data_IF_757244926822
#
_entry.id   IF_757244926822
#
_cell.length_a   1.000
_cell.length_b   1.000
_cell.length_c   1.000
_cell.angle_alpha   90.00
_cell.angle_beta   90.00
_cell.angle_gamma   90.00
#
_symmetry.space_group_name_H-M   'P 1'
#
loop_
_entity.id
_entity.type
_entity.pdbx_description
1 polymer ?
#
# COMPACT_ATOMS: atom_id res chain seq x y z
N UNK A 1 -0.30 10.69 -6.91
CA UNK A 1 -0.28 11.52 -8.06
C UNK A 1 0.18 12.95 -7.36
N UNK A 2 0.58 13.56 -8.24
CA UNK A 2 1.35 14.93 -8.13
C UNK A 2 1.26 16.30 -9.01
N UNK A 3 0.38 17.34 -9.07
CA UNK A 3 0.48 18.27 -9.82
C UNK A 3 1.41 19.40 -9.58
N UNK A 4 1.65 20.32 -10.80
CA UNK A 4 2.57 21.33 -10.67
C UNK A 4 1.72 22.36 -10.86
N UNK A 5 1.67 23.63 -10.77
CA UNK A 5 0.89 24.32 -11.11
C UNK A 5 1.67 25.40 -12.67
N UNK A 6 3.09 25.19 -12.48
CA UNK A 6 3.93 25.93 -13.63
C UNK A 6 5.09 24.87 -14.14
N UNK A 7 5.78 24.83 -15.31
CA UNK A 7 6.61 24.48 -15.55
C UNK A 7 7.91 24.14 -14.98
N UNK A 8 8.57 25.37 -14.17
CA UNK A 8 9.59 25.78 -13.90
C UNK A 8 9.83 25.37 -12.80
N UNK A 9 8.53 24.59 -11.62
CA UNK A 9 8.65 23.75 -10.48
C UNK A 9 9.26 22.82 -10.60
N UNK A 10 9.98 23.06 -9.55
CA UNK A 10 11.66 21.18 -9.24
C UNK A 10 10.60 20.49 -8.38
N UNK A 11 10.64 19.14 -8.80
CA UNK A 11 9.50 18.46 -8.50
C UNK A 11 10.67 16.79 -8.01
N UNK A 12 10.20 16.86 -6.82
CA UNK A 12 11.16 15.20 -6.16
C UNK A 12 10.04 14.29 -5.25
N UNK A 13 9.86 12.97 -5.67
CA UNK A 13 9.08 12.27 -5.23
C UNK A 13 10.23 11.60 -4.14
N UNK A 14 9.74 11.03 -2.71
CA UNK A 14 10.40 11.02 -1.31
C UNK A 14 9.76 9.40 -0.77
N UNK A 15 10.55 8.11 -0.84
CA UNK A 15 9.61 7.42 0.27
C UNK A 15 10.28 7.26 1.94
N UNK A 16 9.90 7.84 3.05
CA UNK A 16 10.37 8.55 3.79
C UNK A 16 11.90 9.62 4.04
N UNK A 17 12.62 9.24 3.72
CA UNK A 17 13.89 10.09 3.75
C UNK A 17 14.68 9.84 2.05
N UNK A 18 14.00 8.54 1.88
CA UNK A 18 14.98 8.04 0.31
C UNK A 18 14.32 9.07 -1.01
N UNK A 19 15.30 9.38 -1.94
CA UNK A 19 14.39 10.37 -3.29
C UNK A 19 14.15 8.93 -3.89
N UNK A 20 13.33 9.21 -4.76
CA UNK A 20 12.76 8.13 -5.55
C UNK A 20 13.00 8.53 -7.06
N UNK A 21 12.48 9.83 -7.21
CA UNK A 21 12.86 10.57 -8.61
C UNK A 21 13.02 12.02 -7.99
N UNK A 22 13.59 12.65 -9.01
CA UNK A 22 14.05 14.04 -9.03
C UNK A 22 13.74 14.51 -10.36
N UNK A 23 12.81 15.01 -10.64
CA UNK A 23 11.85 15.91 -12.32
C UNK A 23 12.05 14.80 -12.70
N UNK A 24 12.34 14.07 -13.94
CA UNK A 24 12.64 13.12 -14.42
C UNK A 24 13.55 12.13 -14.60
N UNK A 25 14.31 12.23 -13.55
CA UNK A 25 15.31 11.85 -13.47
C UNK A 25 15.25 10.51 -11.87
N UNK A 26 15.60 9.28 -12.34
CA UNK A 26 14.94 8.24 -11.48
C UNK A 26 16.00 8.05 -10.52
N UNK A 27 15.89 8.14 -9.31
CA UNK A 27 16.95 7.80 -7.75
C UNK A 27 17.04 6.43 -7.84
N UNK A 28 15.38 6.00 -7.44
CA UNK A 28 15.53 4.98 -6.70
C UNK A 28 15.81 3.82 -7.45
N UNK A 29 16.75 2.78 -7.26
CA UNK A 29 17.18 1.49 -7.82
C UNK A 29 15.80 0.01 -7.89
N UNK A 30 14.77 0.79 -7.26
CA UNK A 30 13.92 -0.28 -7.37
C UNK A 30 13.27 -0.71 -8.78
N UNK A 31 13.20 -1.20 -9.93
CA UNK A 31 12.53 -1.21 -11.19
C UNK A 31 11.00 -1.05 -11.20
N UNK A 32 9.95 -1.82 -9.77
CA UNK A 32 8.82 -0.90 -10.04
C UNK A 32 8.33 -0.13 -10.12
N UNK A 33 8.97 0.93 -9.65
CA UNK A 33 8.81 2.34 -9.61
C UNK A 33 9.02 3.39 -10.78
N UNK A 34 7.74 3.59 -11.33
CA UNK A 34 7.55 4.79 -12.81
C UNK A 34 7.14 5.79 -12.41
N UNK A 35 7.31 6.66 -13.44
CA UNK A 35 6.99 8.17 -13.35
C UNK A 35 6.14 8.11 -14.64
N UNK A 36 4.75 8.46 -14.34
CA UNK A 36 3.36 8.25 -15.21
C UNK A 36 3.34 9.45 -15.93
N UNK A 37 3.59 9.54 -17.59
CA UNK A 37 3.61 10.79 -18.35
C UNK A 37 2.29 10.97 -18.90
N UNK A 38 1.24 11.54 -18.36
CA UNK A 38 0.17 12.09 -18.97
C UNK A 38 0.28 13.33 -19.02
N UNK A 39 0.38 14.22 -18.42
CA UNK A 39 0.68 15.64 -18.96
C UNK A 39 1.99 16.32 -18.21
N UNK A 40 2.00 17.24 -19.34
CA UNK A 40 3.75 17.98 -18.74
C UNK A 40 3.55 18.85 -17.45
N UNK A 41 2.46 19.11 -16.69
CA UNK A 41 2.59 19.24 -15.50
C UNK A 41 2.13 18.36 -13.89
N UNK A 42 2.24 16.74 -14.46
CA UNK A 42 1.55 15.74 -13.78
C UNK A 42 3.04 15.22 -13.44
N UNK A 43 3.31 15.01 -12.46
CA UNK A 43 4.39 14.12 -12.05
C UNK A 43 3.71 13.18 -10.99
N UNK A 44 3.07 11.87 -11.82
CA UNK A 44 2.48 10.99 -11.12
C UNK A 44 3.63 9.62 -10.74
N UNK A 45 3.54 9.22 -9.39
CA UNK A 45 4.41 8.17 -9.10
C UNK A 45 3.83 6.78 -8.62
N UNK A 46 3.64 5.88 -9.80
CA UNK A 46 3.28 4.72 -10.22
C UNK A 46 4.30 3.47 -10.04
N UNK A 47 4.22 2.82 -8.72
CA UNK A 47 5.12 1.54 -8.39
C UNK A 47 3.76 0.11 -8.66
N UNK A 48 4.39 -0.73 -9.50
CA UNK A 48 4.23 -2.04 -9.82
C UNK A 48 3.79 -2.75 -8.95
N UNK A 49 3.02 -3.99 -8.81
CA UNK A 49 3.65 -5.32 -8.17
C UNK A 49 3.63 -4.64 -6.31
N UNK A 50 2.85 -3.89 -5.79
CA UNK A 50 2.79 -3.17 -4.58
C UNK A 50 3.09 -4.93 -3.76
N UNK A 51 4.21 -4.56 -2.56
CA UNK A 51 3.96 -5.34 -1.76
C UNK A 51 3.30 -4.96 -0.30
N UNK A 52 3.59 -5.65 0.84
CA UNK A 52 3.50 -5.07 2.35
C UNK A 52 4.45 -4.52 2.83
N UNK A 53 5.61 -4.53 1.98
CA UNK A 53 6.76 -3.39 2.21
C UNK A 53 6.90 -2.14 1.83
N UNK A 54 5.84 -2.51 0.91
CA UNK A 54 5.89 -0.60 0.21
C UNK A 54 4.95 0.32 1.20
N UNK A 55 4.11 -0.47 2.42
CA UNK A 55 3.30 0.41 2.74
C UNK A 55 4.19 1.56 3.70
N UNK A 56 3.54 2.88 3.60
CA UNK A 56 3.60 4.40 4.51
C UNK A 56 3.79 5.37 4.05
N UNK A 57 4.35 6.08 4.41
CA UNK A 57 4.69 7.76 3.47
C UNK A 57 5.17 7.99 2.48
N UNK A 58 4.43 8.56 1.46
CA UNK A 58 5.21 9.16 0.39
C UNK A 58 5.24 10.54 0.00
N UNK A 59 6.31 10.87 -0.24
CA UNK A 59 5.87 12.63 -0.06
C UNK A 59 6.48 13.27 -1.50
N UNK A 60 5.50 14.11 -2.00
CA UNK A 60 5.52 14.83 -3.41
C UNK A 60 5.92 16.25 -2.95
N UNK A 61 7.43 16.65 -3.28
CA UNK A 61 8.62 18.21 -2.58
C UNK A 61 8.34 18.57 -4.10
N UNK A 62 7.63 20.13 -4.01
CA UNK A 62 7.53 20.94 -5.05
C UNK A 62 8.23 22.38 -4.57
N UNK A 63 9.58 22.74 -5.53
CA UNK A 63 10.04 23.97 -5.40
C UNK A 63 9.21 25.15 -6.24
N UNK A 64 8.72 25.70 -5.23
CA UNK A 64 7.69 26.97 -6.50
C UNK A 64 8.82 27.87 -6.21
N UNK A 65 8.18 29.13 -6.93
CA UNK A 65 9.04 30.44 -7.50
C UNK A 65 8.98 31.17 -5.67
N UNK A 66 8.30 30.73 -4.91
CA UNK A 66 8.37 31.25 -3.55
C UNK A 66 8.95 30.49 -2.56
N UNK A 67 8.51 29.77 -2.50
CA UNK A 67 8.65 28.33 -1.11
C UNK A 67 8.56 26.92 -1.86
N UNK A 68 9.15 26.01 -0.60
CA UNK A 68 9.00 24.40 -1.15
C UNK A 68 7.45 24.36 -0.44
N UNK A 69 6.64 23.36 -1.58
CA UNK A 69 5.17 23.06 -1.11
C UNK A 69 5.48 21.34 -0.87
N UNK A 70 4.75 21.17 0.10
CA UNK A 70 5.33 19.54 0.41
C UNK A 70 3.77 18.76 0.42
N UNK A 71 3.82 17.65 -0.26
CA UNK A 71 2.45 17.18 -0.59
C UNK A 71 2.75 15.90 0.12
N UNK A 72 1.85 14.94 1.15
CA UNK A 72 2.21 13.63 1.59
C UNK A 72 1.45 12.60 1.37
N UNK A 73 1.32 11.65 0.85
CA UNK A 73 0.06 10.44 0.85
C UNK A 73 0.70 8.90 1.60
N UNK A 74 -0.05 8.70 2.60
CA UNK A 74 0.02 7.41 2.79
C UNK A 74 -0.67 5.86 1.99
N UNK A 75 0.00 5.22 1.30
CA UNK A 75 -0.24 3.71 0.79
C UNK A 75 -0.45 2.80 1.91
N UNK A 76 -1.49 2.53 1.23
CA UNK A 76 -1.98 1.71 2.48
C UNK A 76 -2.14 0.25 1.78
N UNK A 77 -1.42 -0.91 2.09
CA UNK A 77 -1.79 -2.17 1.26
C UNK A 77 -2.61 -3.36 1.58
N UNK A 78 -3.13 -3.38 0.95
CA UNK A 78 -4.43 -4.58 1.17
C UNK A 78 -4.14 -5.83 1.03
N UNK A 79 -4.42 -7.21 2.02
CA UNK A 79 -4.30 -8.41 1.66
C UNK A 79 -5.37 -8.96 2.30
N UNK A 80 -6.16 -9.41 0.65
CA UNK A 80 -7.33 -10.37 0.79
C UNK A 80 -7.54 -11.27 2.58
N UNK A 81 -8.41 -11.64 2.96
CA UNK A 81 -8.67 -12.87 3.74
C UNK A 81 -8.82 -13.98 3.48
N UNK A 82 -7.34 -14.72 4.06
CA UNK A 82 -7.06 -16.19 4.30
C UNK A 82 -6.91 -17.06 5.29
N UNK A 83 -7.84 -18.35 5.40
CA UNK A 83 -7.81 -19.12 5.93
C UNK A 83 -6.53 -19.53 6.41
N UNK A 84 -5.66 -19.55 7.17
CA UNK A 84 -4.36 -20.24 7.55
C UNK A 84 -4.34 -21.14 8.84
N UNK A 85 -5.38 -21.61 9.43
CA UNK A 85 -5.94 -22.65 10.09
C UNK A 85 -7.63 -22.58 10.34
N UNK A 86 -7.73 -23.55 10.03
CA UNK A 86 -9.02 -24.07 10.59
C UNK A 86 -9.18 -25.77 11.07
N UNK A 87 -9.84 -25.80 12.24
CA UNK A 87 -9.97 -27.42 13.03
C UNK A 87 -10.50 -28.30 12.02
N UNK A 88 -9.49 -29.70 11.67
CA UNK A 88 -10.26 -30.59 11.08
C UNK A 88 -11.73 -31.22 11.66
N UNK A 89 -12.10 -32.17 10.80
CA UNK A 89 -13.04 -32.96 11.48
C UNK A 89 -13.14 -33.80 12.39
N UNK A 90 -14.12 -33.50 12.95
CA UNK A 90 -14.04 -33.88 14.83
C UNK A 90 -15.84 -35.11 14.64
N UNK A 91 -15.13 -35.77 15.23
CA UNK A 91 -16.27 -36.86 15.76
C UNK A 91 -16.32 -36.72 17.47
N UNK A 92 -17.75 -36.73 17.90
CA UNK A 92 -17.88 -36.50 19.21
C UNK A 92 -19.26 -36.99 19.86
N UNK A 93 -19.03 -37.61 20.90
CA UNK A 93 -20.32 -38.15 22.33
C UNK A 93 -20.81 -37.48 22.26
N UNK A 94 -22.00 -38.22 22.22
CA UNK A 94 -23.80 -36.92 22.67
C UNK A 94 -22.95 -36.64 24.44
N UNK A 95 -23.25 -34.98 24.68
CA UNK A 95 -22.58 -34.87 25.72
C UNK A 95 -21.35 -33.90 25.79
N UNK A 96 -20.44 -34.42 25.14
CA UNK A 96 -19.31 -33.77 24.61
C UNK A 96 -19.52 -32.23 24.76
N UNK A 97 -18.10 -31.95 25.36
CA UNK A 97 -17.62 -29.89 24.62
C UNK A 97 -16.56 -30.07 23.37
N UNK A 98 -17.16 -29.37 22.48
CA UNK A 98 -16.26 -29.16 21.81
C UNK A 98 -16.12 -28.19 21.23
N UNK A 99 -14.70 -27.91 20.54
CA UNK A 99 -14.26 -26.23 20.55
C UNK A 99 -13.62 -26.23 19.32
N UNK A 100 -14.09 -25.55 17.92
CA UNK A 100 -13.82 -24.99 17.03
C UNK A 100 -13.16 -24.26 16.67
N UNK A 101 -11.58 -24.46 16.06
CA UNK A 101 -10.54 -23.04 15.97
C UNK A 101 -10.94 -22.77 14.40
N UNK A 102 -10.54 -21.23 13.77
CA UNK A 102 -10.22 -20.81 12.90
C UNK A 102 -8.92 -19.14 12.90
N UNK A 103 -8.02 -19.59 12.39
CA UNK A 103 -7.59 -18.40 12.09
C UNK A 103 -7.38 -17.78 11.24
N UNK A 104 -7.37 -16.93 10.30
CA UNK A 104 -7.27 -15.84 9.15
C UNK A 104 -6.60 -14.93 8.99
N UNK A 105 -5.73 -15.18 8.24
CA UNK A 105 -4.60 -13.97 8.26
C UNK A 105 -5.38 -12.86 6.99
N UNK A 106 -4.81 -11.40 7.10
CA UNK A 106 -5.75 -10.47 6.08
C UNK A 106 -5.08 -9.42 6.55
N UNK A 107 -5.14 -8.23 5.71
CA UNK A 107 -4.81 -6.78 6.10
C UNK A 107 -6.07 -5.59 5.29
N UNK A 108 -6.92 -5.02 6.17
CA UNK A 108 -7.27 -5.30 7.56
C UNK A 108 -7.18 -6.44 8.46
N UNK A 109 -7.14 -6.27 9.25
CA UNK A 109 -7.39 -7.90 10.23
C UNK A 109 -8.90 -8.35 9.98
N UNK A 110 -9.05 -9.84 9.56
CA UNK A 110 -10.20 -10.26 9.08
C UNK A 110 -11.09 -10.55 10.33
N UNK A 111 -12.11 -10.31 10.39
CA UNK A 111 -13.85 -10.88 10.70
C UNK A 111 -14.08 -12.30 11.00
N UNK A 112 -13.79 -13.17 11.81
CA UNK A 112 -14.00 -14.26 11.60
C UNK A 112 -15.55 -14.44 12.33
N UNK A 113 -16.45 -15.22 11.41
CA UNK A 113 -17.74 -15.70 11.74
C UNK A 113 -17.83 -17.29 11.60
N UNK A 114 -18.19 -17.98 12.35
CA UNK A 114 -19.10 -19.06 12.13
C UNK A 114 -20.66 -19.98 11.75
N UNK A 115 -20.43 -20.29 10.82
CA UNK A 115 -22.57 -20.93 10.77
C UNK A 115 -22.46 -22.12 10.77
N UNK A 116 -23.05 -22.61 11.26
CA UNK A 116 -23.99 -24.11 11.34
C UNK A 116 -24.42 -24.11 9.84
N UNK A 117 -24.07 -25.10 9.14
CA UNK A 117 -25.25 -25.43 7.93
C UNK A 117 -26.12 -26.55 8.13
N UNK A 118 -27.69 -25.97 8.23
CA UNK A 118 -28.75 -26.81 8.24
C UNK A 118 -28.93 -27.15 6.81
#
# INVERSE_FOLDING_TARGET
RCVVEDKNSKVAWLNRSGIIFAGHDKWSLDPRVELEKRHSLEYSLRIQKVDVYDEGSYTCSVQTQHEPKTSQVYLIVQVPPKISNISSDVTVNEGSNVTLVCMANGRPEPVITWRHLT
#
